data_IF_317892679595
#
_entry.id   IF_317892679595
#
_cell.length_a   1.000
_cell.length_b   1.000
_cell.length_c   1.000
_cell.angle_alpha   90.00
_cell.angle_beta   90.00
_cell.angle_gamma   90.00
#
_symmetry.space_group_name_H-M   'P 1'
#
loop_
_entity.id
_entity.type
_entity.pdbx_description
1 polymer ?
#
# COMPACT_ATOMS: atom_id res chain seq x y z
N UNK A 1 -28.57 -6.40 7.08
CA UNK A 1 -27.97 -6.96 6.21
C UNK A 1 -26.37 -6.71 7.93
N UNK A 2 -25.92 -7.71 8.13
CA UNK A 2 -25.08 -7.29 9.28
C UNK A 2 -23.58 -6.91 8.79
N UNK A 3 -22.72 -5.85 8.70
CA UNK A 3 -21.55 -5.78 8.38
C UNK A 3 -20.62 -6.88 8.50
N UNK A 4 -19.65 -7.59 7.82
CA UNK A 4 -19.04 -8.29 7.48
C UNK A 4 -18.05 -8.06 8.98
N UNK A 5 -18.42 -9.11 9.79
CA UNK A 5 -16.56 -8.56 10.71
C UNK A 5 -15.25 -8.04 10.74
N UNK A 6 -14.96 -6.98 10.89
CA UNK A 6 -14.39 -6.31 10.85
C UNK A 6 -12.96 -7.29 11.79
N UNK A 7 -12.31 -7.86 10.56
CA UNK A 7 -10.97 -8.60 10.68
C UNK A 7 -10.31 -7.64 11.60
N UNK A 8 -10.31 -8.06 12.95
CA UNK A 8 -9.45 -7.31 14.51
C UNK A 8 -8.09 -7.18 13.30
N UNK A 9 -7.27 -6.13 13.33
CA UNK A 9 -6.15 -5.91 12.51
C UNK A 9 -4.85 -7.02 13.27
N UNK A 10 -4.66 -7.81 12.46
CA UNK A 10 -3.44 -8.86 12.74
C UNK A 10 -2.57 -7.96 13.45
N UNK A 11 -1.99 -8.41 15.03
CA UNK A 11 -1.70 -7.37 16.25
C UNK A 11 -0.28 -8.06 16.06
N UNK A 12 0.63 -8.12 14.65
CA UNK A 12 1.79 -8.73 14.38
C UNK A 12 3.10 -7.84 15.23
N UNK A 13 3.64 -8.04 16.00
CA UNK A 13 4.48 -7.18 17.07
C UNK A 13 5.60 -6.51 16.04
N UNK A 14 5.34 -5.71 15.12
CA UNK A 14 6.74 -5.15 14.27
C UNK A 14 7.56 -4.73 14.65
N UNK A 15 7.82 -4.46 15.70
CA UNK A 15 8.35 -3.54 17.16
C UNK A 15 9.71 -4.68 17.80
N UNK A 16 9.13 -5.64 17.37
CA UNK A 16 10.12 -7.30 18.04
C UNK A 16 11.37 -6.69 17.86
N UNK A 17 12.37 -6.64 18.77
CA UNK A 17 13.74 -6.91 18.89
C UNK A 17 14.83 -7.68 17.55
N UNK A 18 14.45 -8.54 17.46
CA UNK A 18 14.55 -9.64 16.38
C UNK A 18 14.39 -8.81 15.07
N UNK A 19 13.63 -7.88 14.93
CA UNK A 19 13.40 -7.20 13.36
C UNK A 19 14.35 -5.81 13.35
N UNK A 20 15.57 -5.61 12.14
CA UNK A 20 16.48 -4.89 12.03
C UNK A 20 15.65 -3.33 12.17
N UNK A 21 16.02 -2.03 12.94
CA UNK A 21 15.79 -0.54 12.92
C UNK A 21 15.16 -0.11 11.54
N UNK A 22 15.99 -0.62 10.72
CA UNK A 22 15.69 0.14 8.98
C UNK A 22 14.21 -0.66 8.63
N UNK A 23 13.98 -1.95 8.85
CA UNK A 23 12.96 -2.49 8.79
C UNK A 23 11.62 -1.96 9.54
N UNK A 24 11.87 -1.97 10.73
CA UNK A 24 11.24 -1.16 10.78
C UNK A 24 10.36 0.39 10.83
N UNK A 25 11.47 1.14 10.61
CA UNK A 25 10.88 2.25 9.90
C UNK A 25 10.26 1.88 8.63
N UNK A 26 10.92 1.48 7.64
CA UNK A 26 9.97 0.80 6.29
C UNK A 26 9.02 0.05 6.71
N UNK A 27 8.68 -0.90 7.79
CA UNK A 27 6.82 -1.36 8.00
C UNK A 27 5.99 -0.04 8.11
N UNK A 28 6.41 1.11 9.12
CA UNK A 28 5.91 2.02 9.78
C UNK A 28 5.46 2.61 8.20
N UNK A 29 6.38 3.53 7.75
CA UNK A 29 5.92 4.06 6.36
C UNK A 29 5.46 3.49 5.56
N UNK A 30 5.25 2.03 4.92
CA UNK A 30 4.43 1.29 4.48
C UNK A 30 3.05 1.58 5.11
N UNK A 31 2.74 1.35 6.32
CA UNK A 31 1.23 1.13 6.59
C UNK A 31 1.00 3.32 6.90
N UNK A 32 1.55 3.82 6.86
CA UNK A 32 1.28 5.10 6.67
C UNK A 32 0.58 5.12 5.66
N UNK A 33 1.46 4.79 4.16
CA UNK A 33 0.91 5.35 3.22
C UNK A 33 -0.20 4.28 2.50
N UNK A 34 0.04 3.02 2.93
CA UNK A 34 -1.51 2.16 2.93
C UNK A 34 -2.90 2.95 3.67
N UNK A 35 -2.37 3.37 4.53
CA UNK A 35 -3.80 4.08 5.40
C UNK A 35 -4.15 5.80 4.38
N UNK A 36 -3.78 6.34 3.88
CA UNK A 36 -3.54 7.35 2.70
C UNK A 36 -4.21 6.72 1.81
N UNK A 37 -3.57 5.90 0.49
CA UNK A 37 -4.30 5.01 -0.10
C UNK A 37 -5.79 4.52 0.22
N UNK A 38 -6.01 3.66 1.30
CA UNK A 38 -7.11 3.34 1.56
C UNK A 38 -8.22 4.89 1.68
N UNK A 39 -8.13 5.82 2.22
CA UNK A 39 -9.06 7.05 2.66
C UNK A 39 -8.99 8.18 0.98
N UNK A 40 -7.89 7.72 0.10
CA UNK A 40 -8.16 8.28 -1.45
C UNK A 40 -8.95 7.21 -1.90
N UNK A 41 -8.76 5.68 -1.90
CA UNK A 41 -9.90 5.25 -2.76
C UNK A 41 -11.46 5.22 -2.35
N UNK A 42 -11.52 5.06 -1.00
CA UNK A 42 -13.20 5.96 -0.56
C UNK A 42 -13.46 6.58 -1.07
N UNK A 43 -12.68 7.64 -1.38
CA UNK A 43 -12.57 9.17 -1.60
C UNK A 43 -13.26 8.99 -3.20
N UNK A 44 -12.20 7.92 -4.28
CA UNK A 44 -12.52 8.14 -5.33
C UNK A 44 -13.02 6.91 -6.21
N UNK A 45 -13.60 6.22 -4.99
CA UNK A 45 -14.73 4.76 -5.41
C UNK A 45 -13.56 4.37 -6.37
N UNK A 46 -12.73 4.16 -5.90
CA UNK A 46 -11.87 2.83 -6.75
C UNK A 46 -12.38 1.50 -7.06
N UNK A 47 -11.98 0.61 -7.88
CA UNK A 47 -12.15 -0.70 -8.31
C UNK A 47 -12.24 -1.43 -6.88
N UNK A 48 -13.04 -2.39 -6.14
CA UNK A 48 -13.19 -3.29 -5.51
C UNK A 48 -11.84 -3.98 -5.24
N UNK A 49 -11.70 -4.15 -6.05
CA UNK A 49 -10.35 -4.96 -6.85
C UNK A 49 -9.33 -4.55 -5.65
N UNK A 50 -8.98 -3.30 -6.20
CA UNK A 50 -7.52 -2.52 -5.72
C UNK A 50 -7.62 -2.24 -4.14
N UNK A 51 -8.90 -2.20 -3.60
CA UNK A 51 -8.99 -2.17 -2.10
C UNK A 51 -8.95 -3.31 -1.73
N UNK A 52 -8.74 -4.54 -2.74
CA UNK A 52 -8.92 -5.80 -1.45
C UNK A 52 -7.38 -6.04 -1.70
N UNK A 53 -6.41 -5.84 -2.49
CA UNK A 53 -4.83 -5.91 -3.06
C UNK A 53 -4.39 -5.06 -1.98
N UNK A 54 -4.81 -3.69 -1.62
CA UNK A 54 -4.48 -3.30 -0.21
C UNK A 54 -4.47 -4.02 0.81
N UNK A 55 -5.77 -4.13 1.16
CA UNK A 55 -6.20 -5.05 2.37
C UNK A 55 -5.13 -6.64 2.40
N UNK A 56 -5.07 -6.60 1.21
CA UNK A 56 -4.48 -8.41 1.10
C UNK A 56 -2.87 -7.85 1.79
N UNK A 57 -2.21 -7.05 0.97
CA UNK A 57 -1.02 -6.38 1.26
C UNK A 57 -0.54 -6.06 2.88
N UNK A 58 -1.15 -5.40 3.49
CA UNK A 58 -1.66 -5.21 5.04
C UNK A 58 -1.46 -6.11 5.58
N UNK A 59 -2.32 -6.79 5.07
CA UNK A 59 -2.98 -8.27 6.70
C UNK A 59 -2.56 -9.53 6.08
N UNK A 60 -2.09 -9.52 5.35
CA UNK A 60 -1.21 -11.03 4.40
C UNK A 60 0.27 -10.83 4.30
N UNK A 61 0.39 -9.67 3.28
CA UNK A 61 2.27 -9.51 3.11
C UNK A 61 3.03 -9.45 3.63
N UNK A 62 2.35 -8.46 4.75
CA UNK A 62 3.98 -7.48 5.16
C UNK A 62 4.09 -8.53 6.81
N UNK A 63 3.03 -8.96 7.39
CA UNK A 63 2.90 -9.84 8.71
C UNK A 63 4.01 -11.06 8.07
N UNK A 64 3.15 -11.45 6.95
CA UNK A 64 4.31 -12.93 6.29
C UNK A 64 5.66 -12.71 5.92
N UNK A 65 6.05 -11.76 5.52
CA UNK A 65 7.34 -10.91 5.58
C UNK A 65 8.25 -10.89 6.67
N UNK A 66 7.64 -10.68 7.39
CA UNK A 66 8.70 -10.44 8.98
C UNK A 66 8.37 -11.43 9.42
N UNK A 67 7.44 -12.54 9.53
CA UNK A 67 7.21 -13.48 10.50
C UNK A 67 8.16 -14.62 9.31
N UNK A 68 8.62 -14.37 8.45
CA UNK A 68 9.56 -15.15 7.51
C UNK A 68 10.52 -14.94 8.19
N UNK A 69 11.29 -13.86 7.96
CA UNK A 69 12.12 -12.77 8.51
C UNK A 69 12.17 -13.59 10.48
N UNK A 70 11.97 -13.51 10.94
CA UNK A 70 11.55 -14.10 12.58
C UNK A 70 11.94 -15.05 12.87
N UNK A 71 11.28 -16.26 11.49
CA UNK A 71 11.51 -17.76 11.58
C UNK A 71 12.79 -18.37 11.03
N UNK A 72 13.66 -17.72 10.01
CA UNK A 72 14.88 -17.84 9.90
C UNK A 72 15.80 -17.47 11.50
N UNK A 73 16.57 -18.83 11.47
CA UNK A 73 17.21 -18.70 12.62
C UNK A 73 18.24 -17.95 12.67
N UNK A 74 18.99 -17.17 13.71
CA UNK A 74 20.28 -16.27 13.41
C UNK A 74 21.77 -16.74 13.42
N UNK A 75 21.70 -18.44 13.04
CA UNK A 75 23.43 -18.93 12.53
C UNK A 75 22.96 -19.06 11.18
N UNK A 76 21.25 -19.39 10.46
CA UNK A 76 21.18 -19.65 9.12
C UNK A 76 21.24 -17.70 8.44
N UNK A 77 21.22 -16.77 9.34
CA UNK A 77 21.35 -15.53 9.05
C UNK A 77 22.78 -15.00 8.38
N UNK A 78 23.54 -15.74 9.54
CA UNK A 78 25.03 -15.09 9.28
C UNK A 78 25.41 -15.83 8.32
N UNK A 79 25.14 -17.49 7.59
CA UNK A 79 25.60 -18.56 7.13
C UNK A 79 25.14 -17.80 5.54
N UNK A 80 23.77 -17.56 5.09
CA UNK A 80 23.09 -16.55 4.17
C UNK A 80 23.84 -15.59 3.66
N UNK A 81 24.41 -14.66 4.53
CA UNK A 81 25.41 -13.45 4.33
C UNK A 81 26.85 -14.11 3.93
N UNK A 82 27.04 -14.85 4.33
CA UNK A 82 28.82 -15.84 3.96
C UNK A 82 28.59 -15.99 2.66
N UNK A 83 27.33 -16.75 2.02
CA UNK A 83 27.20 -17.46 1.06
C UNK A 83 26.88 -16.53 -0.04
N UNK A 84 25.76 -15.59 0.28
CA UNK A 84 25.16 -15.19 -0.65
C UNK A 84 25.32 -13.39 -1.02
N UNK A 85 26.49 -13.15 0.30
CA UNK A 85 26.66 -11.99 0.09
C UNK A 85 25.26 -10.39 0.27
N UNK A 86 23.98 -10.93 0.20
CA UNK A 86 23.05 -10.59 1.03
C UNK A 86 22.48 -10.70 1.80
N UNK A 87 22.38 -10.44 2.85
CA UNK A 87 21.77 -10.21 3.93
C UNK A 87 20.16 -10.42 4.52
N UNK A 88 19.58 -11.52 5.25
CA UNK A 88 18.20 -11.75 4.86
C UNK A 88 17.56 -10.73 5.32
N UNK A 89 18.11 -9.65 6.08
CA UNK A 89 17.90 -8.34 5.95
C UNK A 89 17.63 -7.15 4.98
N UNK A 90 18.32 -7.34 4.06
CA UNK A 90 18.44 -7.05 3.22
C UNK A 90 17.58 -7.37 2.14
N UNK A 91 16.95 -8.70 1.66
CA UNK A 91 15.94 -9.16 1.36
C UNK A 91 14.64 -8.43 1.60
N UNK A 92 14.42 -9.01 3.21
CA UNK A 92 13.40 -8.02 3.68
C UNK A 92 13.10 -6.38 3.18
N UNK A 93 14.12 -5.80 3.73
CA UNK A 93 14.31 -4.63 2.97
C UNK A 93 13.84 -4.13 2.03
N UNK A 94 14.17 -4.80 0.79
CA UNK A 94 14.02 -4.44 -1.04
C UNK A 94 12.94 -5.25 -0.87
N UNK A 95 12.49 -5.78 -0.76
CA UNK A 95 10.65 -6.73 -0.91
C UNK A 95 9.75 -5.85 0.15
N UNK A 96 9.61 -5.17 0.88
CA UNK A 96 9.48 -3.71 1.56
C UNK A 96 9.50 -2.72 0.88
N UNK A 97 10.53 -3.02 0.26
CA UNK A 97 10.58 -1.28 -1.13
C UNK A 97 9.83 -1.73 -2.21
N UNK A 98 9.89 -3.00 -2.89
CA UNK A 98 8.74 -3.06 -3.66
C UNK A 98 7.52 -3.40 -3.27
N UNK A 99 6.98 -3.46 -2.09
CA UNK A 99 5.95 -3.37 -1.53
C UNK A 99 5.58 -1.64 -2.01
N UNK A 100 6.48 -0.97 -0.91
CA UNK A 100 5.97 0.36 -1.21
C UNK A 100 6.02 1.04 -2.57
N UNK A 101 7.17 0.73 -3.01
CA UNK A 101 6.81 1.28 -4.61
C UNK A 101 5.30 0.55 -5.49
N UNK A 102 5.06 -0.28 -5.40
CA UNK A 102 4.01 -0.81 -5.83
C UNK A 102 2.87 -0.20 -5.19
N UNK A 103 2.42 0.55 -4.00
CA UNK A 103 1.76 1.22 -3.12
C UNK A 103 1.22 2.76 -3.61
N UNK A 104 2.68 3.06 -3.88
CA UNK A 104 3.07 4.68 -4.73
C UNK A 104 2.77 4.80 -5.77
N UNK A 105 3.02 3.61 -6.90
CA UNK A 105 2.33 3.52 -8.00
C UNK A 105 0.62 3.73 -8.11
N UNK A 106 -0.08 2.73 -7.31
CA UNK A 106 -1.47 2.70 -7.05
C UNK A 106 -2.11 4.40 -6.57
N UNK A 107 -1.48 4.93 -5.57
CA UNK A 107 -1.61 6.11 -5.46
C UNK A 107 -1.54 7.08 -6.68
N UNK A 108 -0.32 7.51 -7.46
CA UNK A 108 -0.07 7.90 -8.72
C UNK A 108 -1.41 7.60 -9.69
N UNK A 109 -2.09 6.57 -9.94
CA UNK A 109 -2.47 6.22 -10.99
C UNK A 109 -3.78 6.72 -10.81
N UNK A 110 -4.34 6.61 -9.14
CA UNK A 110 -5.62 7.05 -8.25
C UNK A 110 -5.68 8.93 -8.32
N UNK A 111 -4.58 9.16 -8.27
CA UNK A 111 -4.52 10.69 -8.46
C UNK A 111 -4.70 11.30 -10.27
N UNK A 112 -4.28 10.80 -10.70
CA UNK A 112 -4.16 10.97 -12.00
C UNK A 112 -5.77 10.57 -12.67
N UNK A 113 -6.48 9.72 -11.82
CA UNK A 113 -7.95 9.62 -12.56
C UNK A 113 -9.01 10.44 -11.70
N UNK A 114 -8.04 10.79 -10.62
CA UNK A 114 -8.58 12.10 -9.87
C UNK A 114 -8.92 13.30 -10.78
N UNK A 115 -7.45 13.96 -11.26
CA UNK A 115 -7.63 14.65 -12.35
C UNK A 115 -8.24 14.41 -13.88
N UNK A 116 -8.78 13.41 -14.49
CA UNK A 116 -9.25 12.84 -15.57
C UNK A 116 -10.16 13.30 -15.41
N UNK A 117 -11.22 12.62 -14.29
CA UNK A 117 -12.43 12.84 -13.95
C UNK A 117 -12.83 14.30 -13.92
N UNK A 118 -12.06 15.07 -12.73
CA UNK A 118 -11.83 16.35 -12.57
C UNK A 118 -12.31 17.89 -14.31
N UNK A 119 -11.01 17.05 -14.91
CA UNK A 119 -11.19 18.11 -16.04
C UNK A 119 -12.06 17.31 -16.86
N UNK A 120 -12.84 16.31 -16.70
CA UNK A 120 -14.15 15.81 -17.78
C UNK A 120 -15.21 16.68 -17.20
N UNK A 121 -15.87 16.45 -16.17
CA UNK A 121 -16.47 17.21 -15.53
C UNK A 121 -16.39 18.76 -15.89
N UNK A 122 -15.15 19.34 -15.83
CA UNK A 122 -15.28 20.69 -15.84
C UNK A 122 -15.81 20.92 -17.44
N UNK A 123 -15.40 19.71 -17.98
CA UNK A 123 -15.53 20.38 -19.96
C UNK A 123 -17.20 19.97 -20.19
N UNK A 124 -17.55 19.41 -19.03
CA UNK A 124 -18.80 19.07 -19.61
C UNK A 124 -19.75 20.24 -18.95
N UNK A 125 -19.40 20.45 -17.94
CA UNK A 125 -19.91 22.16 -17.02
C UNK A 125 -19.74 23.35 -18.33
N UNK A 126 -18.55 23.32 -18.98
CA UNK A 126 -18.22 24.43 -20.06
C UNK A 126 -19.21 24.20 -21.47
N UNK A 127 -19.34 22.99 -21.76
CA UNK A 127 -19.95 22.67 -22.70
C UNK A 127 -21.74 22.70 -22.53
N UNK A 128 -22.14 22.25 -21.02
CA UNK A 128 -23.52 22.94 -20.66
C UNK A 128 -23.79 24.29 -20.71
N UNK A 129 -23.11 24.98 -20.15
CA UNK A 129 -23.10 26.25 -19.52
C UNK A 129 -22.90 27.78 -21.34
N UNK A 130 -22.31 26.61 -22.00
CA UNK A 130 -21.60 27.29 -23.31
C UNK A 130 -22.92 27.39 -23.95
N UNK A 131 -23.80 26.07 -24.44
CA UNK A 131 -24.49 25.55 -25.42
C UNK A 131 -26.01 26.18 -24.58
N UNK A 132 -25.93 26.53 -23.36
CA UNK A 132 -27.76 27.57 -22.98
C UNK A 132 -26.79 29.19 -23.16
N UNK A 133 -26.93 29.52 -24.38
CA UNK A 133 -26.99 31.05 -24.69
C UNK A 133 -28.85 31.10 -24.87
N UNK A 134 -29.45 31.35 -24.25
CA UNK A 134 -30.55 31.65 -23.81
C UNK A 134 -31.26 33.26 -24.81
N UNK A 135 -30.81 33.24 -25.79
CA UNK A 135 -30.86 34.52 -26.83
C UNK A 135 -31.23 33.94 -27.81
N UNK A 136 -32.20 33.18 -28.55
CA UNK A 136 -33.22 33.10 -29.33
C UNK A 136 -34.73 33.59 -28.30
#
# INVERSE_FOLDING_TARGET
>A
MPAPPAVPPVEFDYEDDRIPTGAKEKVRRILACLKEVDALMEREQAPGFTQTDIRQMREQHLPKLVRSYIDIPPAHRSEIFRKTGKSASYVLEDSLDQMQAKIDEIMRNLAQHDLDAFTDNTRFIKERYTSSNPFD
#
